data_IF_949654194049
#
_entry.id   IF_949654194049
#
_cell.length_a   1.000
_cell.length_b   1.000
_cell.length_c   1.000
_cell.angle_alpha   90.00
_cell.angle_beta   90.00
_cell.angle_gamma   90.00
#
_symmetry.space_group_name_H-M   'P 1'
#
loop_
_entity.id
_entity.type
_entity.pdbx_description
1 polymer ?
#
# COMPACT_ATOMS: atom_id res chain seq x y z
N UNK A 1 -10.53 16.97 -25.00
CA UNK A 1 -8.82 16.61 -24.16
C UNK A 1 -8.69 14.97 -25.17
N UNK A 2 -7.69 14.81 -25.48
CA UNK A 2 -7.63 12.81 -26.42
C UNK A 2 -7.38 11.57 -24.77
N UNK A 3 -8.05 11.16 -24.65
CA UNK A 3 -7.62 9.94 -24.17
C UNK A 3 -6.55 9.37 -24.75
N UNK A 4 -5.52 8.47 -23.73
CA UNK A 4 -4.67 7.73 -24.34
C UNK A 4 -4.91 6.62 -25.03
N UNK A 5 -4.51 6.34 -26.20
CA UNK A 5 -4.89 4.43 -27.03
C UNK A 5 -4.90 3.93 -25.81
N UNK A 6 -5.77 2.58 -26.50
CA UNK A 6 -6.32 1.74 -25.28
C UNK A 6 -4.99 0.83 -25.27
N UNK A 7 -4.17 0.83 -25.91
CA UNK A 7 -3.22 0.04 -26.27
C UNK A 7 -1.86 0.26 -25.37
N UNK A 8 -1.56 2.01 -25.27
CA UNK A 8 -0.50 2.49 -24.44
C UNK A 8 -0.95 2.60 -23.03
N UNK A 9 -2.54 2.50 -22.73
CA UNK A 9 -3.27 2.21 -21.63
C UNK A 9 -3.21 0.82 -21.06
N UNK A 10 -3.08 0.00 -21.60
CA UNK A 10 -3.06 -1.37 -21.30
C UNK A 10 -1.19 -1.33 -20.97
N UNK A 11 -0.76 -1.09 -21.86
CA UNK A 11 1.03 -1.10 -21.71
C UNK A 11 1.31 -0.50 -20.32
N UNK A 12 0.71 0.86 -20.12
CA UNK A 12 0.87 1.48 -18.54
C UNK A 12 0.65 0.56 -17.57
N UNK A 13 -0.63 -0.15 -17.36
CA UNK A 13 -1.15 -1.18 -16.95
C UNK A 13 -0.56 -2.56 -16.71
N UNK A 14 0.22 -2.61 -17.74
CA UNK A 14 1.11 -4.11 -17.50
C UNK A 14 2.25 -3.96 -16.70
N UNK A 15 2.96 -2.79 -17.55
CA UNK A 15 3.89 -1.65 -16.43
C UNK A 15 3.48 -2.11 -15.09
N UNK A 16 2.79 -1.49 -14.66
CA UNK A 16 2.49 -1.30 -13.37
C UNK A 16 2.19 -2.42 -12.32
N UNK A 17 1.42 -3.42 -13.40
CA UNK A 17 1.42 -4.99 -13.00
C UNK A 17 2.54 -5.99 -12.66
N UNK A 18 4.01 -5.03 -13.46
CA UNK A 18 5.25 -5.78 -13.45
C UNK A 18 5.91 -5.23 -12.06
N UNK A 19 5.59 -3.92 -12.07
CA UNK A 19 5.61 -3.25 -10.57
C UNK A 19 5.26 -3.73 -9.20
N UNK A 20 3.96 -4.01 -9.39
CA UNK A 20 3.50 -4.85 -8.35
C UNK A 20 3.89 -5.98 -7.59
N UNK A 21 4.46 -6.95 -9.01
CA UNK A 21 5.23 -8.30 -9.07
C UNK A 21 6.47 -8.61 -8.61
N UNK A 22 7.51 -7.32 -9.32
CA UNK A 22 8.32 -7.23 -8.78
C UNK A 22 8.52 -6.48 -7.23
N UNK A 23 7.75 -5.51 -6.93
CA UNK A 23 7.21 -5.50 -5.77
C UNK A 23 6.65 -7.04 -4.68
N UNK A 24 5.77 -7.93 -5.39
CA UNK A 24 6.20 -9.24 -4.64
C UNK A 24 7.28 -9.90 -4.45
N UNK A 25 8.41 -9.72 -5.03
CA UNK A 25 9.42 -10.65 -4.72
C UNK A 25 10.50 -10.22 -3.82
N UNK A 26 10.21 -9.31 -2.72
CA UNK A 26 11.18 -8.91 -1.48
C UNK A 26 11.32 -9.93 -0.50
N UNK A 27 12.31 -10.04 0.23
CA UNK A 27 12.63 -10.77 1.16
C UNK A 27 13.37 -9.52 2.02
N UNK A 28 12.37 -9.35 3.04
CA UNK A 28 12.62 -8.43 4.21
C UNK A 28 13.54 -9.00 5.17
N UNK A 29 15.55 -9.18 4.68
CA UNK A 29 16.09 -9.47 5.76
C UNK A 29 16.63 -8.55 6.58
N UNK A 30 18.03 -8.49 6.99
CA UNK A 30 18.79 -7.42 7.67
C UNK A 30 20.12 -7.43 7.50
N UNK A 31 20.84 -6.20 7.20
CA UNK A 31 22.09 -6.07 6.68
C UNK A 31 22.08 -4.56 6.45
N UNK A 32 22.26 -3.22 6.75
CA UNK A 32 23.32 -2.28 6.27
C UNK A 32 22.26 -0.84 6.01
N UNK A 33 23.36 0.13 5.77
CA UNK A 33 22.44 1.56 4.80
C UNK A 33 21.84 1.08 3.58
N UNK A 34 22.92 -0.16 2.64
CA UNK A 34 22.19 0.80 1.57
C UNK A 34 20.74 -0.12 1.45
N UNK A 35 20.34 -0.86 2.75
CA UNK A 35 18.97 -1.62 3.06
C UNK A 35 18.25 -0.89 3.51
N UNK A 36 18.13 0.32 4.66
CA UNK A 36 17.95 1.84 4.51
C UNK A 36 17.54 2.59 2.83
N UNK A 37 18.13 2.36 2.27
CA UNK A 37 18.46 3.25 0.79
C UNK A 37 16.66 2.45 0.13
N UNK A 38 17.28 0.99 -0.19
CA UNK A 38 15.95 0.13 -0.72
C UNK A 38 14.88 0.41 0.29
N UNK A 39 14.58 0.45 1.39
CA UNK A 39 13.42 0.11 2.10
C UNK A 39 13.02 1.67 2.03
N UNK A 40 13.85 2.74 1.76
CA UNK A 40 12.98 3.89 1.30
C UNK A 40 12.92 4.06 -0.28
N UNK A 41 13.42 3.58 -1.36
CA UNK A 41 13.17 3.58 -2.69
C UNK A 41 12.02 2.95 -2.98
N UNK A 42 11.78 1.57 -2.10
CA UNK A 42 10.32 0.80 -1.95
C UNK A 42 9.41 1.51 -1.81
N UNK A 43 9.35 2.32 -0.89
CA UNK A 43 8.50 2.71 0.17
C UNK A 43 7.77 4.22 -0.48
N UNK A 44 9.14 4.54 -1.27
CA UNK A 44 8.64 6.07 -2.00
C UNK A 44 8.22 5.27 -3.66
N UNK A 45 8.54 4.31 -4.15
CA UNK A 45 8.09 3.36 -5.22
C UNK A 45 6.79 3.12 -5.07
N UNK A 46 6.77 2.24 -3.89
CA UNK A 46 5.06 1.95 -3.56
C UNK A 46 4.08 3.68 -3.11
N UNK A 47 4.38 3.93 -2.99
CA UNK A 47 3.38 5.58 -3.05
C UNK A 47 3.07 6.12 -4.28
N UNK A 48 4.37 6.10 -4.99
CA UNK A 48 3.97 6.74 -6.53
C UNK A 48 3.12 5.59 -6.79
N UNK A 49 3.54 4.24 -6.96
CA UNK A 49 2.67 3.38 -7.82
C UNK A 49 0.96 3.21 -7.30
N UNK A 50 0.84 3.79 -6.26
CA UNK A 50 -0.59 3.94 -5.44
C UNK A 50 -0.76 4.69 -5.57
N UNK A 51 -0.51 6.04 -6.00
CA UNK A 51 -0.80 7.55 -6.74
C UNK A 51 -1.27 7.26 -8.36
N UNK A 52 -0.38 6.54 -9.25
CA UNK A 52 -0.73 6.62 -10.26
C UNK A 52 -1.43 5.54 -10.89
N UNK A 53 -1.89 4.28 -9.51
CA UNK A 53 -2.81 3.43 -9.87
C UNK A 53 -3.93 4.23 -9.69
N UNK A 54 -4.54 5.13 -8.35
CA UNK A 54 -5.23 5.74 -7.86
C UNK A 54 -6.46 6.51 -9.48
N UNK A 55 -5.01 8.09 -9.59
CA UNK A 55 -5.31 8.07 -11.11
C UNK A 55 -6.15 7.48 -12.15
N UNK A 56 -5.54 6.71 -12.58
CA UNK A 56 -5.71 5.71 -13.93
C UNK A 56 -7.23 5.19 -13.43
N UNK A 57 -8.01 4.97 -12.16
CA UNK A 57 -9.07 4.45 -11.73
C UNK A 57 -9.70 4.89 -11.81
N UNK A 58 -9.71 6.46 -11.90
CA UNK A 58 -10.55 7.59 -11.84
C UNK A 58 -11.20 7.96 -13.44
N UNK A 59 -10.14 7.86 -14.33
CA UNK A 59 -10.26 7.85 -15.72
C UNK A 59 -11.60 7.18 -16.03
N UNK A 60 -11.84 5.77 -15.48
CA UNK A 60 -13.16 5.66 -16.04
C UNK A 60 -12.94 4.52 -17.51
N UNK A 61 -14.57 4.05 -17.83
CA UNK A 61 -14.28 2.56 -18.97
C UNK A 61 -13.78 1.12 -18.61
N UNK A 62 -13.30 0.40 -19.36
CA UNK A 62 -12.53 -0.78 -19.00
C UNK A 62 -11.18 -0.70 -18.50
N UNK A 63 -10.05 0.34 -18.70
CA UNK A 63 -9.02 1.03 -18.23
C UNK A 63 -8.94 1.29 -16.67
N UNK A 64 -9.78 2.09 -16.39
CA UNK A 64 -10.38 2.31 -14.88
C UNK A 64 -10.58 1.29 -14.28
N UNK A 65 -11.82 0.71 -14.63
CA UNK A 65 -12.45 -0.92 -13.79
C UNK A 65 -11.42 -2.09 -13.69
N UNK A 66 -10.11 -1.85 -15.11
CA UNK A 66 -8.72 -2.74 -14.62
C UNK A 66 -7.86 -1.94 -13.70
N UNK A 67 -7.67 -0.96 -13.41
CA UNK A 67 -6.76 0.24 -12.59
C UNK A 67 -7.39 -0.24 -11.39
N UNK A 68 -8.78 -0.17 -10.73
CA UNK A 68 -9.10 -0.71 -9.76
C UNK A 68 -8.66 -1.86 -9.15
N UNK A 69 -8.38 -2.88 -9.91
CA UNK A 69 -8.07 -3.66 -9.42
C UNK A 69 -6.90 -4.06 -9.37
N UNK A 70 -6.30 -3.74 -9.92
CA UNK A 70 -4.79 -3.09 -9.54
C UNK A 70 -4.25 -2.61 -8.52
N UNK A 71 -5.22 -1.23 -8.41
CA UNK A 71 -5.17 -0.64 -7.22
C UNK A 71 -5.68 -1.27 -5.71
N UNK A 72 -6.16 -2.00 -5.81
CA UNK A 72 -7.30 -3.25 -4.81
C UNK A 72 -5.90 -4.17 -4.69
N UNK A 73 -5.08 -4.82 -4.97
CA UNK A 73 -3.68 -5.82 -5.15
C UNK A 73 -2.96 -5.45 -4.38
N UNK A 74 -2.28 -4.13 -5.13
CA UNK A 74 -1.71 -3.24 -4.67
C UNK A 74 -1.32 -2.45 -3.53
N UNK A 75 -2.42 -2.34 -3.14
CA UNK A 75 -3.18 -1.71 -2.06
C UNK A 75 -2.73 -2.90 -0.41
N UNK A 76 -3.61 -4.43 -0.87
CA UNK A 76 -3.79 -4.63 -0.18
C UNK A 76 -1.91 -5.82 0.17
N UNK A 77 -1.24 -5.61 -1.18
CA UNK A 77 0.17 -5.96 -0.63
C UNK A 77 1.05 -5.02 -0.22
N UNK A 78 0.98 -3.93 0.15
CA UNK A 78 1.21 -2.60 0.53
C UNK A 78 0.94 -2.88 2.23
N UNK A 79 -0.29 -2.83 2.33
CA UNK A 79 -0.57 -3.42 3.61
C UNK A 79 0.20 -4.73 4.52
N UNK A 80 -0.13 -5.69 3.50
CA UNK A 80 0.46 -6.94 4.32
C UNK A 80 2.22 -6.77 4.64
N UNK A 81 2.96 -6.04 3.73
CA UNK A 81 4.36 -5.44 4.19
C UNK A 81 4.25 -4.26 5.41
N UNK A 82 3.43 -3.31 5.29
CA UNK A 82 3.54 -2.50 6.02
C UNK A 82 3.39 -3.67 7.65
N UNK A 83 2.36 -4.06 8.02
CA UNK A 83 1.74 -5.40 8.85
C UNK A 83 2.81 -6.29 9.03
N UNK A 84 3.81 -6.71 8.69
CA UNK A 84 5.17 -7.51 8.68
C UNK A 84 5.85 -6.67 10.04
N UNK A 85 5.83 -7.59 10.96
CA UNK A 85 6.29 -7.22 11.99
C UNK A 85 7.52 -7.97 11.91
N UNK A 86 8.64 -7.12 12.33
CA UNK A 86 10.41 -7.23 12.57
C UNK A 86 10.30 -8.13 13.99
N UNK A 87 10.40 -9.56 13.14
CA UNK A 87 10.71 -10.73 14.41
C UNK A 87 11.54 -10.57 14.97
N UNK A 88 11.60 -9.29 15.87
CA UNK A 88 12.25 -9.53 17.81
C UNK A 88 13.71 -9.02 17.41
N UNK A 89 14.55 -9.22 15.61
CA UNK A 89 15.76 -8.91 15.85
C UNK A 89 16.47 -7.28 16.55
N UNK A 90 17.35 -7.47 17.07
CA UNK A 90 17.49 -5.99 17.81
C UNK A 90 18.98 -5.38 17.09
N UNK A 91 18.67 -5.86 16.17
CA UNK A 91 19.76 -4.91 14.83
C UNK A 91 20.21 -3.62 14.72
N UNK A 92 19.02 -2.82 14.96
CA UNK A 92 19.10 -1.40 14.46
C UNK A 92 18.65 -0.71 16.12
N UNK A 93 19.43 0.34 16.13
CA UNK A 93 19.78 1.34 17.43
C UNK A 93 17.88 1.85 17.14
N UNK A 94 17.55 2.95 17.65
CA UNK A 94 16.47 3.12 18.64
C UNK A 94 16.06 4.13 17.22
N UNK A 95 17.01 5.43 16.86
CA UNK A 95 16.28 6.46 15.36
C UNK A 95 16.38 5.24 14.05
N UNK A 96 16.92 4.53 14.16
CA UNK A 96 16.72 2.97 12.92
C UNK A 96 15.28 2.24 13.19
N UNK A 97 15.06 1.98 14.22
CA UNK A 97 13.57 1.86 14.23
C UNK A 97 12.63 1.83 14.24
N UNK A 98 12.52 4.09 14.90
CA UNK A 98 11.75 5.29 14.88
C UNK A 98 11.55 5.30 12.84
N UNK A 99 12.21 5.04 12.34
CA UNK A 99 13.04 5.74 10.96
C UNK A 99 11.86 4.14 10.29
N UNK A 100 12.06 3.26 10.54
CA UNK A 100 11.82 2.22 9.53
C UNK A 100 9.92 1.88 10.21
N UNK A 101 9.37 2.16 11.22
CA UNK A 101 8.04 2.42 11.53
C UNK A 101 7.46 3.74 11.03
N UNK A 102 8.36 5.06 10.77
CA UNK A 102 7.48 6.48 9.93
C UNK A 102 7.50 5.75 8.42
N UNK A 103 8.64 4.93 8.01
CA UNK A 103 8.47 4.46 6.77
C UNK A 103 7.36 3.58 6.50
N UNK A 104 6.71 2.45 7.16
CA UNK A 104 6.12 1.45 6.96
C UNK A 104 4.32 2.50 7.81
N UNK A 105 5.01 3.48 8.21
CA UNK A 105 3.54 4.26 8.90
C UNK A 105 3.11 4.71 7.58
N UNK A 106 3.95 5.50 6.91
CA UNK A 106 3.58 6.45 5.33
C UNK A 106 3.05 5.57 4.24
N UNK A 107 3.50 4.32 4.61
CA UNK A 107 2.71 3.20 3.01
C UNK A 107 1.45 2.57 3.58
N UNK A 108 1.53 2.64 5.09
CA UNK A 108 0.09 2.02 5.88
C UNK A 108 -1.07 3.22 5.48
N UNK A 109 -0.32 4.42 5.39
CA UNK A 109 -1.09 5.72 5.12
C UNK A 109 -1.86 5.32 3.20
N UNK A 110 -1.04 5.76 2.73
CA UNK A 110 -0.81 5.34 1.42
C UNK A 110 -1.45 4.02 0.66
N UNK A 111 -1.50 3.33 1.38
CA UNK A 111 -2.48 1.95 0.85
C UNK A 111 -3.73 1.82 1.49
N UNK A 112 -4.19 2.45 2.75
CA UNK A 112 -5.60 2.79 3.29
C UNK A 112 -6.22 3.74 2.86
N UNK A 113 -5.45 5.23 2.03
CA UNK A 113 -6.04 6.06 1.51
C UNK A 113 -6.52 5.52 -0.23
N UNK A 114 -5.72 4.62 -0.69
CA UNK A 114 -6.00 3.88 -1.57
C UNK A 114 -6.90 2.94 -1.88
N UNK A 115 -6.92 2.05 -0.94
CA UNK A 115 -7.85 1.18 -0.49
C UNK A 115 -9.33 1.85 -0.16
N UNK A 116 -9.57 2.95 0.16
CA UNK A 116 -10.29 3.49 0.34
C UNK A 116 -11.09 4.39 -0.77
N UNK A 117 -10.36 4.64 -1.41
CA UNK A 117 -10.87 5.52 -2.65
C UNK A 117 -11.24 4.28 -4.13
N UNK A 118 -11.17 3.06 -3.58
CA UNK A 118 -12.15 2.08 -4.27
C UNK A 118 -13.87 1.89 -3.82
N UNK A 119 -14.54 1.60 -4.63
CA UNK A 119 -16.04 0.93 -4.57
C UNK A 119 -16.07 0.43 -3.68
N UNK A 120 -17.47 0.69 -3.08
CA UNK A 120 -18.09 -0.36 -1.97
C UNK A 120 -18.05 -1.99 -2.15
N UNK A 121 -18.41 -2.18 -3.76
CA UNK A 121 -18.15 -3.50 -4.14
C UNK A 121 -16.63 -4.38 -3.63
N UNK A 122 -15.96 -3.36 -4.71
CA UNK A 122 -14.54 -3.81 -4.54
C UNK A 122 -13.81 -4.01 -3.46
N UNK A 123 -14.16 -3.10 -2.01
CA UNK A 123 -13.88 -2.86 -0.83
C UNK A 123 -14.18 -4.27 -0.23
N UNK A 124 -15.73 -4.48 -0.16
CA UNK A 124 -16.20 -5.68 0.31
C UNK A 124 -16.03 -7.10 0.44
N UNK A 125 -15.82 -6.77 -1.63
CA UNK A 125 -15.25 -8.46 -1.72
C UNK A 125 -13.73 -8.70 -1.19
N UNK A 126 -12.76 -7.57 -1.05
CA UNK A 126 -11.27 -7.48 -0.47
C UNK A 126 -11.72 -7.75 1.17
N UNK A 127 -12.85 -7.24 1.95
CA UNK A 127 -12.74 -6.66 3.35
C UNK A 127 -11.84 -8.05 4.09
N UNK A 128 -12.16 -9.34 3.46
CA UNK A 128 -11.74 -10.62 4.25
C UNK A 128 -10.06 -10.70 4.52
N UNK A 129 -9.83 -9.87 3.42
CA UNK A 129 -8.41 -10.26 3.34
C UNK A 129 -7.40 -8.65 3.62
N UNK A 130 -8.04 -7.84 3.64
CA UNK A 130 -7.69 -6.38 4.24
C UNK A 130 -8.20 -6.71 6.33
N UNK A 131 -8.93 -6.45 6.67
CA UNK A 131 -9.52 -6.97 8.01
C UNK A 131 -8.27 -7.16 8.92
N UNK A 132 -7.60 -8.52 8.20
CA UNK A 132 -6.79 -8.71 9.23
C UNK A 132 -5.15 -8.15 9.60
N UNK A 133 -4.88 -7.58 8.22
CA UNK A 133 -3.81 -6.97 7.99
C UNK A 133 -3.83 -5.41 9.34
N UNK A 134 -5.19 -4.67 8.73
CA UNK A 134 -5.58 -3.73 9.33
C UNK A 134 -5.50 -3.74 10.93
N UNK A 135 -5.84 -5.27 11.76
CA UNK A 135 -5.97 -6.03 13.07
C UNK A 135 -4.81 -5.85 13.14
N UNK A 136 -3.43 -6.39 12.70
CA UNK A 136 -2.13 -5.77 12.70
C UNK A 136 -1.49 -4.64 13.05
N UNK A 137 -1.93 -3.73 12.15
CA UNK A 137 -1.58 -1.90 11.77
C UNK A 137 -2.27 -1.87 13.19
N UNK A 138 -2.95 -1.85 13.95
CA UNK A 138 -3.90 -0.96 14.87
C UNK A 138 -2.81 -1.77 15.95
N UNK A 139 -2.60 -2.78 16.04
CA UNK A 139 -2.07 -3.19 17.13
C UNK A 139 -0.22 -3.48 17.30
N UNK A 140 0.12 -2.45 15.67
CA UNK A 140 1.45 -2.56 15.64
C UNK A 140 2.49 -1.53 16.76
N UNK A 141 3.30 -2.34 17.33
CA UNK A 141 4.35 -1.61 18.42
C UNK A 141 4.77 -0.44 17.74
N UNK A 142 4.77 -0.05 16.11
CA UNK A 142 5.02 1.08 15.86
C UNK A 142 4.25 2.59 15.98
N UNK A 143 4.68 3.76 16.87
CA UNK A 143 3.57 4.58 16.73
C UNK A 143 3.34 5.22 15.54
N UNK A 144 3.96 5.35 14.63
CA UNK A 144 4.04 6.25 13.43
C UNK A 144 2.91 5.06 12.90
N UNK A 145 2.64 3.81 12.72
CA UNK A 145 2.06 2.79 12.15
C UNK A 145 0.68 3.06 12.85
N UNK A 146 0.38 2.78 14.31
CA UNK A 146 -0.66 3.20 14.62
C UNK A 146 -1.31 4.62 14.70
N UNK A 147 -0.18 5.38 14.76
CA UNK A 147 -0.94 6.91 14.07
C UNK A 147 -1.61 6.99 12.63
N UNK A 148 -0.99 6.81 11.99
CA UNK A 148 -1.48 6.67 10.73
C UNK A 148 -2.68 5.94 10.31
N UNK A 149 -2.78 4.78 10.43
CA UNK A 149 -3.97 3.54 10.79
C UNK A 149 -5.13 4.41 11.58
N UNK A 150 -4.62 4.73 12.72
CA UNK A 150 -5.93 5.47 13.23
C UNK A 150 -6.48 7.11 12.81
N UNK A 151 -5.75 7.52 11.47
CA UNK A 151 -5.88 8.52 11.09
C UNK A 151 -6.66 7.98 9.97
N UNK A 152 -6.71 7.20 9.12
CA UNK A 152 -7.16 7.20 8.10
C UNK A 152 -8.66 6.48 8.53
N UNK A 153 -8.76 5.48 9.74
CA UNK A 153 -10.03 4.82 10.26
C UNK A 153 -10.62 6.30 10.65
N UNK A 154 -10.88 6.87 11.30
CA UNK A 154 -11.40 8.39 11.90
C UNK A 154 -12.10 8.82 10.52
N UNK A 155 -11.22 9.40 9.70
CA UNK A 155 -11.43 10.13 8.52
C UNK A 155 -12.76 9.45 7.64
N UNK A 156 -12.16 7.95 7.03
CA UNK A 156 -12.78 6.90 6.27
C UNK A 156 -13.19 5.92 7.28
N UNK A 157 -14.96 6.80 7.65
CA UNK A 157 -16.10 5.87 8.37
C UNK A 157 -16.23 4.33 7.45
N UNK A 158 -16.60 4.99 6.05
CA UNK A 158 -16.79 3.82 5.22
C UNK A 158 -15.98 2.42 5.44
N UNK A 159 -14.36 2.46 5.97
CA UNK A 159 -13.89 1.35 5.76
C UNK A 159 -14.18 0.39 6.92
N UNK A 160 -15.31 1.12 8.13
CA UNK A 160 -15.47 0.49 9.59
C UNK A 160 -17.34 0.22 9.14
N UNK A 161 -17.88 1.00 7.96
CA UNK A 161 -19.28 0.31 7.71
C UNK A 161 -19.04 -0.92 6.79
N UNK A 162 -18.49 -1.26 6.77
CA UNK A 162 -18.35 -3.22 6.12
C UNK A 162 -17.94 -3.89 7.21
N UNK A 163 -18.17 -3.56 8.63
CA UNK A 163 -18.64 -4.05 9.83
C UNK A 163 -20.05 -4.19 10.22
#
# INVERSE_FOLDING_TARGET
VGSAPPAVALEALEALRGGVRAAGAWNLGPRGEEEGLRLREEVEGGVRLLGSLRQVADVGGPVGKEAKKVLLEASLEALHRASATRDGSPAGGEAHRDWEDAMRGALALTALEAFASLGDADRKMAHARAWPLLSKLISSPGVSVRKAVGSVVRTQVALLKGI
#
